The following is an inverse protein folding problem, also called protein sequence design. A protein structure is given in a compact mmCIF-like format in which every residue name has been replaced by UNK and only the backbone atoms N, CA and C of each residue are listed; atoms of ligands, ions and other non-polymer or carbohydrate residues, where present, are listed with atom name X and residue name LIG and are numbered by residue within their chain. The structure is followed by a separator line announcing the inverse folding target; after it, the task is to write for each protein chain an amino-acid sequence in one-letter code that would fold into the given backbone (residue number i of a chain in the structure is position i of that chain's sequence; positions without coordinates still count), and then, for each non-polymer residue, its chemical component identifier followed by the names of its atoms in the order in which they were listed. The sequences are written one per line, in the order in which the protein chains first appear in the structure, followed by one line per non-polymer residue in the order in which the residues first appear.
data_IF_626419659386
#
_entry.id   IF_626419659386
#
_cell.length_a   1.000
_cell.length_b   1.000
_cell.length_c   1.000
_cell.angle_alpha   90.00
_cell.angle_beta   90.00
_cell.angle_gamma   90.00
#
_symmetry.space_group_name_H-M   'P 1'
#
loop_
_entity.id
_entity.type
_entity.pdbx_description
1 polymer ?
#
# COMPACT_ATOMS: atom_id res chain seq x y z
N UNK A 1 14.43 26.57 12.74
CA UNK A 1 14.43 26.62 11.41
C UNK A 1 13.60 25.69 10.98
N UNK A 2 11.56 26.11 10.59
CA UNK A 2 11.41 24.61 10.61
C UNK A 2 11.64 23.88 8.95
N UNK A 3 12.22 22.67 8.71
CA UNK A 3 12.08 22.22 7.76
C UNK A 3 11.10 21.19 7.39
N UNK A 4 10.68 21.95 6.62
CA UNK A 4 8.55 21.94 6.04
C UNK A 4 9.22 20.11 5.24
N UNK A 5 8.71 19.29 6.29
CA UNK A 5 8.19 18.16 5.29
C UNK A 5 7.47 18.37 4.20
N UNK A 6 8.25 17.90 3.38
CA UNK A 6 7.85 17.84 1.68
C UNK A 6 6.39 16.56 2.36
N UNK A 7 5.44 17.11 2.24
CA UNK A 7 3.99 15.99 2.20
C UNK A 7 4.94 15.07 0.93
N UNK A 8 5.14 14.01 1.24
CA UNK A 8 4.80 12.89 -0.04
C UNK A 8 3.91 12.84 -0.78
N UNK A 9 3.30 13.10 -1.73
CA UNK A 9 2.14 13.08 -2.62
C UNK A 9 2.19 12.19 -3.16
N UNK A 10 1.10 11.18 -3.50
CA UNK A 10 0.43 10.11 -4.13
C UNK A 10 1.19 10.59 -5.75
N UNK A 11 1.41 9.58 -6.77
CA UNK A 11 1.57 9.50 -7.56
C UNK A 11 0.44 9.39 -8.43
N UNK A 12 -0.12 11.18 -9.46
CA UNK A 12 -1.35 10.76 -10.09
C UNK A 12 -0.87 11.11 -11.17
N UNK A 13 -1.90 10.22 -11.97
CA UNK A 13 -1.70 10.43 -13.53
C UNK A 13 -1.86 11.83 -14.20
N UNK A 14 -0.39 12.38 -14.75
CA UNK A 14 0.05 13.89 -15.23
C UNK A 14 -0.52 13.28 -17.05
N UNK A 15 -1.14 12.21 -17.65
CA UNK A 15 -1.62 13.04 -18.72
C UNK A 15 -2.60 12.49 -19.03
N UNK A 16 -3.97 13.18 -19.08
CA UNK A 16 -5.37 12.72 -19.58
C UNK A 16 -4.89 12.16 -21.03
N UNK A 17 -5.20 10.48 -21.06
CA UNK A 17 -5.57 10.32 -22.86
C UNK A 17 -6.83 10.32 -23.62
N UNK A 18 -7.82 11.43 -22.81
CA UNK A 18 -8.92 11.88 -23.11
C UNK A 18 -8.97 12.72 -24.07
N UNK A 19 -8.49 13.56 -24.85
CA UNK A 19 -7.62 14.75 -25.75
C UNK A 19 -8.34 13.99 -27.57
N UNK A 20 -9.31 12.75 -27.40
CA UNK A 20 -10.04 13.16 -28.56
C UNK A 20 -10.69 11.98 -29.23
N UNK A 21 -10.87 10.74 -28.23
CA UNK A 21 -11.67 9.62 -28.30
C UNK A 21 -12.30 9.39 -27.06
N UNK A 22 -13.56 9.22 -27.54
CA UNK A 22 -14.60 8.22 -26.70
C UNK A 22 -14.46 7.05 -26.95
N UNK A 23 -13.83 6.01 -26.10
CA UNK A 23 -14.12 5.14 -25.84
C UNK A 23 -13.46 4.56 -24.30
N UNK A 24 -14.83 3.78 -24.15
CA UNK A 24 -14.88 2.93 -23.06
C UNK A 24 -13.34 2.15 -22.85
N UNK A 25 -12.60 2.22 -22.00
CA UNK A 25 -12.26 1.40 -21.05
C UNK A 25 -10.65 1.75 -21.50
N UNK A 26 -9.96 3.04 -21.54
CA UNK A 26 -8.36 3.04 -22.00
C UNK A 26 -7.44 3.71 -20.99
N UNK A 27 -6.95 2.86 -20.94
CA UNK A 27 -6.15 4.05 -19.28
C UNK A 27 -5.36 2.30 -19.06
N UNK A 28 -4.80 1.47 -18.80
CA UNK A 28 -4.28 0.01 -17.91
C UNK A 28 -3.64 1.40 -17.00
N UNK A 29 -3.97 1.14 -15.62
CA UNK A 29 -2.65 1.97 -14.95
C UNK A 29 -1.59 1.72 -14.85
N UNK A 30 -0.62 2.13 -15.02
CA UNK A 30 1.16 2.38 -14.94
C UNK A 30 1.68 1.77 -13.65
N UNK A 31 2.50 1.59 -13.14
CA UNK A 31 3.13 1.28 -11.83
C UNK A 31 3.45 2.54 -11.47
N UNK A 32 3.44 3.68 -12.16
CA UNK A 32 3.74 4.82 -11.86
C UNK A 32 2.69 5.40 -10.85
N UNK A 33 1.42 4.76 -11.28
CA UNK A 33 0.68 5.23 -10.44
C UNK A 33 -0.19 4.40 -9.20
N UNK A 34 0.61 3.74 -8.63
CA UNK A 34 1.07 2.78 -7.70
C UNK A 34 1.67 3.36 -6.79
N UNK A 35 1.30 3.43 -5.23
CA UNK A 35 1.41 4.31 -4.11
C UNK A 35 1.93 3.27 -3.31
N UNK A 36 2.85 2.33 -2.97
CA UNK A 36 2.78 1.91 -1.67
C UNK A 36 2.97 2.42 -0.69
N UNK A 37 2.20 2.00 0.47
CA UNK A 37 1.56 2.43 2.03
C UNK A 37 2.34 1.33 3.13
N UNK A 38 3.40 1.28 4.10
CA UNK A 38 3.81 0.84 5.05
C UNK A 38 2.26 0.96 6.72
N UNK A 39 2.06 -0.29 6.95
CA UNK A 39 1.79 -0.02 8.19
C UNK A 39 2.50 -1.02 9.18
N UNK A 40 3.30 -0.24 10.52
CA UNK A 40 3.16 -1.42 11.32
C UNK A 40 2.26 -1.67 12.56
N UNK A 41 1.84 -2.90 12.59
CA UNK A 41 0.62 -3.18 13.33
C UNK A 41 1.31 -2.97 14.89
N UNK A 42 2.07 -2.97 15.26
CA UNK A 42 2.19 -2.81 16.76
C UNK A 42 2.44 -1.35 17.45
N UNK A 43 3.29 -0.42 16.72
CA UNK A 43 3.05 0.90 16.83
C UNK A 43 2.09 1.67 16.12
N UNK A 44 1.28 1.25 14.98
CA UNK A 44 -0.18 1.77 14.49
C UNK A 44 0.47 2.98 13.39
N UNK A 45 1.75 3.05 13.41
CA UNK A 45 2.24 4.16 12.72
C UNK A 45 1.98 3.51 10.94
N UNK A 46 1.47 4.77 10.09
CA UNK A 46 1.22 4.20 8.63
C UNK A 46 1.93 5.59 7.97
N UNK A 47 2.69 4.90 7.08
CA UNK A 47 3.65 5.88 6.18
C UNK A 47 3.66 5.57 4.43
N UNK A 48 4.01 6.65 3.72
CA UNK A 48 3.84 6.32 2.22
C UNK A 48 5.62 5.59 2.16
N UNK A 49 5.93 3.87 1.48
CA UNK A 49 6.82 3.98 1.66
C UNK A 49 7.39 3.46 0.07
N UNK A 50 7.49 4.56 -0.30
CA UNK A 50 8.01 4.77 -1.79
C UNK A 50 9.15 3.39 -2.72
N UNK A 51 10.01 3.48 -1.01
CA UNK A 51 11.31 2.53 -1.42
C UNK A 51 11.16 0.71 -1.30
N UNK A 52 9.88 0.62 -1.16
CA UNK A 52 9.58 -0.93 -1.01
C UNK A 52 9.23 -1.46 -2.71
N UNK A 53 8.82 -0.38 -3.56
CA UNK A 53 8.73 -0.87 -4.55
C UNK A 53 10.37 -1.74 -4.77
N UNK A 54 11.71 -1.25 -4.39
CA UNK A 54 12.65 -1.67 -5.55
C UNK A 54 13.34 -2.56 -3.72
N UNK A 55 12.82 -2.96 -2.85
CA UNK A 55 12.98 -3.63 -1.67
C UNK A 55 14.28 -2.57 -0.82
N UNK A 56 14.09 -1.25 -0.90
CA UNK A 56 15.17 -0.35 -0.34
C UNK A 56 14.66 0.28 0.84
N UNK A 57 13.36 -0.15 0.90
CA UNK A 57 12.56 0.67 2.61
C UNK A 57 13.78 0.41 3.41
N UNK A 58 13.61 1.27 4.70
CA UNK A 58 14.40 1.34 5.79
C UNK A 58 13.92 -0.01 6.60
N UNK A 59 12.48 -0.36 6.56
CA UNK A 59 12.42 -1.69 7.19
C UNK A 59 12.87 -2.72 6.86
N UNK A 60 12.90 -3.03 5.12
CA UNK A 60 13.23 -4.39 4.67
C UNK A 60 14.80 -4.73 4.29
N UNK A 61 15.70 -2.84 4.44
CA UNK A 61 17.11 -3.10 4.43
C UNK A 61 17.57 -3.92 5.11
N UNK A 62 18.39 -4.77 4.82
CA UNK A 62 19.57 -5.35 5.30
C UNK A 62 19.23 -6.85 5.58
N UNK A 63 17.63 -7.11 5.38
CA UNK A 63 16.67 -8.37 5.86
C UNK A 63 16.96 -8.96 4.65
N UNK A 64 16.92 -10.83 4.95
CA UNK A 64 17.25 -11.97 4.24
C UNK A 64 15.74 -12.23 4.70
N UNK A 65 15.03 -12.68 3.30
CA UNK A 65 13.92 -13.39 3.32
C UNK A 65 13.99 -15.09 3.38
N UNK A 66 13.03 -15.60 4.63
CA UNK A 66 12.98 -17.28 4.38
C UNK A 66 11.65 -17.21 3.70
N UNK A 67 11.98 -18.84 3.34
CA UNK A 67 10.59 -19.30 2.37
C UNK A 67 9.09 -19.31 2.93
N UNK A 68 8.85 -19.23 4.05
CA UNK A 68 7.72 -19.42 4.76
C UNK A 68 7.84 -18.89 6.09
N UNK A 69 6.84 -18.62 6.52
CA UNK A 69 6.43 -17.81 7.76
C UNK A 69 6.75 -18.40 8.69
N UNK A 70 6.19 -19.54 8.83
CA UNK A 70 6.28 -21.16 9.70
C UNK A 70 8.26 -20.99 10.05
N UNK A 71 8.63 -20.91 9.12
CA UNK A 71 10.47 -21.20 9.29
C UNK A 71 10.67 -19.43 9.99
N UNK A 72 10.42 -18.65 10.08
CA UNK A 72 10.45 -17.34 10.67
C UNK A 72 10.41 -17.43 12.01
N UNK A 73 9.02 -18.03 12.15
CA UNK A 73 8.56 -18.09 13.85
C UNK A 73 9.10 -19.12 14.65
N UNK A 74 9.41 -19.86 14.13
CA UNK A 74 10.07 -21.41 14.33
C UNK A 74 11.42 -21.08 14.93
N UNK A 75 12.15 -20.60 13.85
CA UNK A 75 13.68 -20.30 14.15
C UNK A 75 13.98 -18.89 14.48
N UNK A 76 13.00 -18.33 14.94
CA UNK A 76 13.40 -17.08 15.67
C UNK A 76 12.54 -16.72 16.50
N UNK A 77 12.93 -15.26 18.13
CA UNK A 77 12.13 -15.30 18.85
C UNK A 77 11.04 -14.37 18.25
N UNK A 78 9.28 -14.45 18.61
CA UNK A 78 8.51 -14.16 18.00
C UNK A 78 8.17 -13.22 18.63
N UNK A 79 8.84 -12.34 19.87
CA UNK A 79 8.48 -11.46 20.58
C UNK A 79 9.63 -10.35 19.80
N UNK A 80 10.60 -10.69 19.05
CA UNK A 80 11.77 -9.58 18.24
C UNK A 80 10.89 -9.53 16.64
N UNK A 81 9.93 -10.50 16.22
CA UNK A 81 9.33 -10.36 14.71
C UNK A 81 8.22 -9.39 14.61
N UNK A 82 8.57 -8.49 14.56
CA UNK A 82 7.84 -7.64 14.33
C UNK A 82 6.39 -8.02 12.96
N UNK A 83 5.22 -8.02 12.41
CA UNK A 83 4.02 -7.61 11.72
C UNK A 83 4.02 -6.20 10.77
N UNK A 84 4.25 -6.15 9.13
CA UNK A 84 3.43 -5.03 8.97
C UNK A 84 2.66 -5.53 8.03
N UNK A 85 2.05 -4.13 7.28
CA UNK A 85 1.21 -4.75 6.07
C UNK A 85 1.92 -3.49 5.04
N UNK A 86 1.60 -4.20 4.09
CA UNK A 86 2.45 -3.66 2.87
C UNK A 86 1.06 -3.12 1.85
N UNK A 87 0.86 -2.23 1.61
CA UNK A 87 -0.46 -1.58 1.28
C UNK A 87 0.09 -1.45 -0.06
N UNK A 88 -1.14 -1.57 -1.14
CA UNK A 88 -0.82 -1.09 -3.04
C UNK A 88 -1.88 0.00 -2.94
N UNK A 89 -2.01 0.84 -3.21
CA UNK A 89 -3.04 2.28 -2.91
C UNK A 89 -2.60 2.66 -4.88
N UNK A 90 -3.71 2.51 -6.02
CA UNK A 90 -3.99 2.86 -7.21
C UNK A 90 -4.25 4.31 -7.35
N UNK A 91 -4.31 4.91 -7.61
CA UNK A 91 -4.84 6.12 -8.15
C UNK A 91 -5.30 6.14 -9.07
N UNK A 92 -6.74 6.57 -9.61
CA UNK A 92 -7.34 6.76 -11.09
C UNK A 92 -7.89 7.82 -11.32
N UNK A 93 -8.22 8.80 -12.45
CA UNK A 93 -8.68 9.83 -12.32
C UNK A 93 -10.11 9.73 -12.87
N UNK A 94 -11.33 10.32 -12.48
CA UNK A 94 -12.75 10.75 -12.93
C UNK A 94 -13.03 12.08 -13.99
N UNK A 95 -13.78 12.30 -14.12
CA UNK A 95 -13.93 13.76 -14.43
C UNK A 95 -13.87 14.59 -13.96
N UNK A 96 -14.53 14.06 -12.31
CA UNK A 96 -14.23 15.02 -11.12
C UNK A 96 -13.44 15.32 -10.77
N UNK A 97 -12.26 14.18 -10.76
CA UNK A 97 -10.75 14.45 -10.04
C UNK A 97 -9.83 12.93 -10.00
N UNK A 98 -9.00 12.90 -8.97
CA UNK A 98 -8.33 11.83 -8.84
C UNK A 98 -9.45 11.28 -7.57
N UNK A 99 -8.91 9.52 -7.51
CA UNK A 99 -9.93 8.71 -6.49
C UNK A 99 -9.31 7.66 -6.41
N UNK A 100 -9.21 6.48 -5.02
CA UNK A 100 -8.56 5.74 -4.98
C UNK A 100 -9.31 4.70 -5.81
N UNK A 101 -8.63 4.19 -6.69
CA UNK A 101 -9.26 3.19 -7.36
C UNK A 101 -9.18 1.49 -7.20
N UNK A 102 -8.21 1.05 -6.58
CA UNK A 102 -7.73 0.02 -5.76
C UNK A 102 -6.85 -0.22 -4.91
N UNK A 103 -7.01 -1.18 -4.11
CA UNK A 103 -6.50 -0.84 -2.67
C UNK A 103 -6.31 -2.63 -2.20
N UNK A 104 -5.06 -2.69 -2.38
CA UNK A 104 -4.55 -4.09 -2.02
C UNK A 104 -3.41 -4.47 -0.85
N UNK A 105 -3.85 -5.38 0.27
CA UNK A 105 -2.58 -5.90 1.02
C UNK A 105 -1.94 -6.67 1.37
N UNK A 106 -0.56 -6.99 1.50
CA UNK A 106 -0.33 -8.31 1.76
C UNK A 106 0.98 -8.19 3.12
N UNK A 107 1.02 -9.25 3.48
CA UNK A 107 1.76 -9.22 5.20
C UNK A 107 3.57 -9.20 4.93
N UNK A 108 3.99 -8.58 5.76
CA UNK A 108 5.46 -8.75 5.89
C UNK A 108 6.03 -8.88 7.24
N UNK A 109 6.48 -9.60 7.65
CA UNK A 109 7.06 -9.88 8.51
C UNK A 109 8.81 -9.67 9.01
N UNK A 110 9.30 -9.28 10.04
CA UNK A 110 10.70 -8.25 9.93
C UNK A 110 10.97 -8.83 11.79
N UNK A 111 12.16 -9.85 11.72
CA UNK A 111 13.15 -10.22 12.98
C UNK A 111 13.94 -9.16 12.92
N UNK A 112 14.34 -8.38 13.06
CA UNK A 112 15.30 -7.10 12.80
C UNK A 112 16.51 -7.22 13.37
N UNK A 113 16.54 -8.18 15.02
CA UNK A 113 18.19 -9.01 15.47
C UNK A 113 18.57 -9.71 14.78
N UNK A 114 17.84 -10.56 14.00
CA UNK A 114 18.16 -11.99 13.47
C UNK A 114 18.50 -11.35 11.76
N UNK A 115 17.97 -10.14 11.34
CA UNK A 115 17.57 -9.81 9.91
C UNK A 115 17.79 -10.90 9.01
N UNK A 116 16.41 -11.59 9.70
CA UNK A 116 15.21 -12.30 8.60
C UNK A 116 14.17 -11.94 8.39
N UNK A 117 13.23 -12.28 8.05
CA UNK A 117 11.72 -11.97 7.75
C UNK A 117 11.57 -12.52 6.62
N UNK A 118 9.96 -12.71 6.90
CA UNK A 118 9.14 -13.56 5.62
C UNK A 118 8.21 -12.44 4.71
N UNK A 119 7.95 -12.48 3.41
CA UNK A 119 6.78 -11.94 2.20
C UNK A 119 6.71 -13.10 1.36
N UNK A 120 5.19 -13.24 1.30
CA UNK A 120 5.37 -13.73 -0.33
C UNK A 120 5.45 -13.16 -1.74
N UNK A 121 6.50 -13.38 -2.42
CA UNK A 121 6.69 -12.51 -3.47
C UNK A 121 6.10 -12.69 -4.25
N UNK A 122 4.79 -13.91 -4.70
CA UNK A 122 3.77 -14.01 -5.71
C UNK A 122 2.44 -13.61 -5.27
N UNK A 123 2.05 -13.08 -3.90
CA UNK A 123 1.40 -12.46 -3.30
C UNK A 123 1.19 -10.84 -3.35
N UNK A 124 2.60 -10.29 -3.10
CA UNK A 124 3.12 -9.07 -3.46
C UNK A 124 2.64 -8.44 -5.07
N UNK A 125 3.20 -9.44 -5.54
CA UNK A 125 2.99 -8.88 -7.52
C UNK A 125 1.87 -9.27 -7.92
N UNK A 126 0.91 -10.09 -7.21
CA UNK A 126 -0.73 -10.43 -7.69
C UNK A 126 -1.50 -9.18 -7.31
N UNK A 127 -1.37 -9.00 -5.50
CA UNK A 127 -1.87 -7.90 -5.01
C UNK A 127 -1.38 -6.46 -6.07
N UNK A 128 -0.59 -5.96 -6.25
CA UNK A 128 0.45 -4.95 -7.21
C UNK A 128 -1.03 -5.02 -8.00
N UNK A 129 -0.74 -5.94 -9.28
CA UNK A 129 -1.26 -5.95 -10.19
C UNK A 129 -3.21 -5.82 -10.10
N UNK A 130 -3.67 -6.47 -9.07
CA UNK A 130 -4.98 -6.53 -8.55
C UNK A 130 -5.74 -5.35 -8.50
N UNK A 131 -4.25 -4.35 -6.94
CA UNK A 131 -4.74 -2.74 -6.98
C UNK A 131 -4.83 -2.29 -8.40
N UNK A 132 -3.61 -2.38 -9.54
CA UNK A 132 -3.79 -1.29 -10.84
C UNK A 132 -5.46 -2.05 -11.28
N UNK A 133 -5.92 -2.87 -11.16
CA UNK A 133 -7.12 -3.34 -12.23
C UNK A 133 -8.26 -3.11 -11.20
N UNK A 134 -8.23 -2.29 -9.94
CA UNK A 134 -9.20 -1.12 -9.29
C UNK A 134 -9.70 -2.19 -7.91
N UNK A 135 -9.22 -3.62 -7.94
CA UNK A 135 -9.64 -4.66 -6.78
C UNK A 135 -9.27 -3.81 -5.15
N UNK A 136 -9.97 -3.90 -4.69
CA UNK A 136 -10.21 -3.73 -2.97
C UNK A 136 -10.47 -5.26 -2.26
N UNK A 137 -8.89 -5.89 -1.84
CA UNK A 137 -8.63 -6.34 -1.06
C UNK A 137 -7.85 -6.55 0.39
N UNK A 138 -8.58 -5.96 1.04
CA UNK A 138 -8.08 -5.19 2.39
C UNK A 138 -8.42 -6.49 3.67
N UNK A 139 -9.61 -7.55 3.49
CA UNK A 139 -10.65 -8.29 4.21
C UNK A 139 -9.37 -9.01 4.72
N UNK A 140 -8.32 -9.18 4.48
CA UNK A 140 -6.84 -9.89 5.21
C UNK A 140 -6.26 -9.63 6.40
N UNK A 141 -6.50 -7.68 6.55
CA UNK A 141 -6.03 -7.16 7.44
C UNK A 141 -6.72 -7.17 8.97
N UNK A 142 -5.97 -6.84 10.00
CA UNK A 142 -6.59 -6.43 11.03
C UNK A 142 -7.82 -5.26 11.22
N UNK A 143 -8.84 -5.33 11.87
CA UNK A 143 -9.62 -4.09 12.18
C UNK A 143 -9.00 -2.95 11.98
N UNK A 144 -7.90 -2.79 13.41
CA UNK A 144 -7.77 -1.44 13.63
C UNK A 144 -6.31 -1.23 12.41
N UNK A 145 -5.58 -2.02 11.97
CA UNK A 145 -5.28 -1.66 11.02
C UNK A 145 -5.68 -1.12 9.49
N UNK A 146 -7.14 -1.84 9.44
CA UNK A 146 -7.80 -0.58 7.86
C UNK A 146 -8.41 0.16 8.55
N UNK A 147 -8.65 0.67 9.65
CA UNK A 147 -9.41 1.80 10.09
C UNK A 147 -8.03 2.85 9.90
N UNK A 148 -6.68 2.69 10.50
CA UNK A 148 -5.60 3.49 10.61
C UNK A 148 -5.39 3.60 8.81
N UNK A 149 -5.32 2.66 7.92
CA UNK A 149 -5.18 3.08 6.77
C UNK A 149 -6.57 3.86 6.09
N UNK A 150 -7.94 3.68 6.38
CA UNK A 150 -9.02 4.90 5.94
C UNK A 150 -8.27 6.26 6.45
N UNK A 151 -8.21 6.11 8.01
CA UNK A 151 -7.89 7.29 8.51
C UNK A 151 -6.37 8.42 7.68
N UNK A 152 -5.45 7.72 7.66
CA UNK A 152 -4.25 8.16 6.59
C UNK A 152 -4.38 8.58 5.58
N UNK A 153 -5.32 7.69 4.36
CA UNK A 153 -5.61 8.04 3.26
C UNK A 153 -6.98 9.43 3.47
N UNK A 154 -7.74 9.25 4.38
CA UNK A 154 -8.65 10.92 4.33
C UNK A 154 -8.24 12.20 4.42
N UNK A 155 -7.17 11.72 5.36
CA UNK A 155 -6.15 12.90 6.19
C UNK A 155 -4.98 13.16 4.92
N UNK A 156 -4.55 12.26 4.29
CA UNK A 156 -3.77 12.77 2.78
C UNK A 156 -4.12 13.89 1.92
N UNK A 157 -5.36 12.95 1.54
CA UNK A 157 -6.57 13.84 0.74
C UNK A 157 -7.71 13.56 0.68
N UNK A 158 -8.81 14.60 1.47
CA UNK A 158 -10.19 14.38 2.27
C UNK A 158 -10.75 14.44 0.20
N UNK A 159 -10.26 15.01 -0.49
CA UNK A 159 -11.01 15.24 -1.98
C UNK A 159 -11.41 13.97 -2.90
N UNK A 160 -10.05 13.08 -2.63
CA UNK A 160 -9.47 11.92 -3.41
C UNK A 160 -10.45 11.18 -2.21
N UNK A 161 -10.50 11.34 -1.42
CA UNK A 161 -11.61 9.96 -0.43
C UNK A 161 -12.43 10.08 -0.59
N UNK A 162 -13.51 12.05 -0.67
CA UNK A 162 -14.63 11.63 -1.34
C UNK A 162 -15.19 11.33 -2.34
N UNK A 163 -14.24 11.35 -3.39
CA UNK A 163 -14.50 10.96 -4.85
C UNK A 163 -14.37 9.20 -4.87
N UNK A 164 -13.93 8.85 -3.92
CA UNK A 164 -13.72 7.20 -3.77
C UNK A 164 -14.93 6.31 -3.67
N UNK A 165 -15.10 4.95 -4.15
CA UNK A 165 -16.24 4.17 -3.84
C UNK A 165 -16.80 4.21 -2.95
N UNK A 166 -17.60 4.00 -2.32
CA UNK A 166 -18.27 3.81 -0.84
C UNK A 166 -17.82 2.50 -0.44
N UNK A 167 -18.35 1.28 -1.36
CA UNK A 167 -16.94 0.17 -1.06
C UNK A 167 -15.82 0.29 -0.48
N UNK A 168 -14.81 0.97 -1.31
CA UNK A 168 -13.58 1.34 -0.23
C UNK A 168 -14.12 2.01 0.64
N UNK A 169 -14.52 3.13 1.32
CA UNK A 169 -14.77 3.71 2.57
C UNK A 169 -15.37 2.54 3.36
N UNK A 170 -16.20 1.97 3.17
CA UNK A 170 -17.03 0.65 4.37
C UNK A 170 -15.64 -0.33 4.51
N UNK A 171 -14.80 -0.51 3.47
CA UNK A 171 -13.84 -1.89 4.06
C UNK A 171 -12.42 -0.81 4.42
N UNK A 172 -12.75 -0.03 4.84
CA UNK A 172 -11.81 0.77 5.52
C UNK A 172 -12.07 1.44 6.89
N UNK A 173 -13.58 1.73 7.22
CA UNK A 173 -14.07 2.08 7.82
C UNK A 173 -14.42 1.36 9.76
#
# INVERSE_FOLDING_TARGET
MEQGKKKLEFNIIKNDPTDGHKGFGIGTLSLENVTPIMIDVEEGEVWIELQAMHARSKTERGVRYLKTLDELLTSYPKEDTKKYWIIWVAVDRKQEGPYYAGVTACELYINRPARRGFKSMPEHVNHMDKAMKGQIIVHNMDEESRKKLGIFLKEHDPEIWERSSEKLKEELS
#
